data_IF_090282724656
#
_entry.id   IF_090282724656
#
_cell.length_a   1.000
_cell.length_b   1.000
_cell.length_c   1.000
_cell.angle_alpha   90.00
_cell.angle_beta   90.00
_cell.angle_gamma   90.00
#
_symmetry.space_group_name_H-M   'P 1'
#
loop_
_entity.id
_entity.type
_entity.pdbx_description
1 polymer ?
#
# COMPACT_ATOMS: atom_id res chain seq x y z
N UNK A 1 -15.75 1.71 5.04
CA UNK A 1 -15.50 1.14 3.86
C UNK A 1 -13.89 0.79 3.95
N UNK A 2 -13.02 0.29 2.90
CA UNK A 2 -11.61 -0.33 2.98
C UNK A 2 -10.84 0.00 2.05
N UNK A 3 -9.95 1.28 1.90
CA UNK A 3 -9.07 1.20 1.14
C UNK A 3 -7.73 0.57 1.31
N UNK A 4 -7.35 0.14 -0.36
CA UNK A 4 -5.52 -0.58 -0.38
C UNK A 4 -4.75 0.53 -0.63
N UNK A 5 -3.92 0.62 -0.05
CA UNK A 5 -2.74 1.49 -0.01
C UNK A 5 -1.36 1.14 -0.79
N UNK A 6 -1.12 1.47 -1.59
CA UNK A 6 0.64 0.62 -2.44
C UNK A 6 1.54 1.32 -1.56
N UNK A 7 2.64 0.97 -0.95
CA UNK A 7 3.67 1.66 -0.66
C UNK A 7 4.68 2.05 -1.13
N UNK A 8 5.55 1.47 -1.95
CA UNK A 8 6.30 2.27 -3.04
C UNK A 8 6.15 2.95 -3.97
N UNK A 9 5.99 4.09 -3.56
CA UNK A 9 5.81 5.40 -4.62
C UNK A 9 4.44 6.02 -4.42
N UNK A 10 3.55 5.90 -3.16
CA UNK A 10 2.22 6.09 -2.54
C UNK A 10 3.07 6.80 -1.26
N UNK A 11 3.74 6.00 -0.52
CA UNK A 11 4.02 6.37 1.32
C UNK A 11 5.45 6.67 0.72
N UNK A 12 5.99 5.40 0.69
CA UNK A 12 7.89 5.49 0.89
C UNK A 12 8.05 5.87 -0.96
N UNK A 13 8.79 7.16 -0.49
CA UNK A 13 9.45 8.07 -1.86
C UNK A 13 10.28 7.38 -3.16
N UNK A 14 10.58 6.35 -2.99
CA UNK A 14 10.76 4.92 -3.34
C UNK A 14 11.82 6.14 -4.88
N UNK A 15 12.65 6.49 -4.53
CA UNK A 15 13.55 7.27 -5.25
C UNK A 15 14.61 6.25 -6.35
N UNK A 16 15.44 5.34 -5.49
CA UNK A 16 15.67 4.20 -6.58
C UNK A 16 15.25 2.85 -7.32
N UNK A 17 14.01 2.78 -7.11
CA UNK A 17 13.28 1.89 -7.64
C UNK A 17 13.64 0.84 -6.11
N UNK A 18 13.60 -0.89 -6.80
CA UNK A 18 13.47 -1.93 -5.88
C UNK A 18 15.05 -2.15 -4.85
N UNK A 19 15.78 -1.79 -5.88
CA UNK A 19 17.15 -1.82 -5.34
C UNK A 19 17.72 -3.21 -4.51
N UNK A 20 17.91 -2.96 -3.38
CA UNK A 20 18.30 -4.40 -2.82
C UNK A 20 16.98 -4.90 -1.82
N UNK A 21 16.26 -4.62 -1.56
CA UNK A 21 14.73 -5.24 -1.06
C UNK A 21 15.01 -3.64 -0.01
N UNK A 22 15.77 -3.19 0.30
CA UNK A 22 15.65 -2.06 1.45
C UNK A 22 14.74 -1.19 1.33
N UNK A 23 14.27 -0.61 2.53
CA UNK A 23 13.22 0.74 2.64
C UNK A 23 14.43 1.98 2.77
N UNK A 24 14.42 2.70 1.97
CA UNK A 24 15.92 3.77 2.48
C UNK A 24 15.39 5.16 2.14
N UNK A 25 13.99 5.32 1.73
CA UNK A 25 13.44 6.73 1.73
C UNK A 25 12.82 7.46 2.97
N UNK A 26 12.48 8.72 3.13
CA UNK A 26 11.33 9.11 3.81
C UNK A 26 9.84 8.95 3.54
N UNK A 27 9.09 8.86 4.50
CA UNK A 27 7.90 9.35 3.36
C UNK A 27 7.53 10.46 2.29
N UNK A 28 6.34 9.89 1.16
CA UNK A 28 6.20 10.85 0.55
C UNK A 28 5.56 11.95 0.96
N UNK A 29 6.20 13.69 0.46
CA UNK A 29 5.16 14.38 1.18
C UNK A 29 4.05 14.90 1.69
N UNK A 30 2.97 14.49 2.36
CA UNK A 30 1.95 14.87 2.80
C UNK A 30 1.35 12.90 2.73
N UNK A 31 2.01 12.34 2.41
CA UNK A 31 1.77 10.56 2.77
C UNK A 31 1.01 10.53 4.29
N UNK A 32 1.90 10.42 5.38
CA UNK A 32 0.77 10.21 6.79
C UNK A 32 0.17 11.27 7.07
N UNK A 33 0.16 12.13 6.81
CA UNK A 33 -1.30 13.42 7.46
C UNK A 33 -2.70 12.70 6.22
N UNK A 34 -2.45 12.29 4.80
CA UNK A 34 -3.25 11.49 3.95
C UNK A 34 -3.63 10.67 4.48
N UNK A 35 -2.49 9.22 5.58
CA UNK A 35 -3.22 7.83 5.80
C UNK A 35 -4.12 8.35 7.25
N UNK A 36 -3.78 9.30 7.88
CA UNK A 36 -4.64 9.77 9.20
C UNK A 36 -6.11 9.86 8.70
N UNK A 37 -6.22 11.12 7.41
CA UNK A 37 -7.02 11.40 7.31
C UNK A 37 -8.41 9.93 6.51
N UNK A 38 -7.53 9.38 6.15
CA UNK A 38 -8.69 8.06 5.20
C UNK A 38 -8.52 7.25 6.37
N UNK A 39 -7.68 6.97 7.61
CA UNK A 39 -8.44 5.99 8.50
C UNK A 39 -9.23 7.10 9.65
N UNK A 40 -9.75 8.23 9.48
CA UNK A 40 -10.80 8.90 9.98
C UNK A 40 -12.07 8.18 9.57
N UNK A 41 -12.12 8.09 8.63
CA UNK A 41 -13.51 7.83 7.85
C UNK A 41 -13.60 5.91 7.28
N UNK A 42 -12.50 5.88 6.84
CA UNK A 42 -11.84 4.36 6.11
C UNK A 42 -11.28 3.54 7.48
N UNK A 43 -11.21 2.09 7.29
CA UNK A 43 -10.36 1.14 7.14
C UNK A 43 -9.29 1.25 6.34
N UNK A 44 -7.92 1.46 7.02
CA UNK A 44 -7.13 1.26 5.71
C UNK A 44 -5.85 -0.15 5.98
N UNK A 45 -5.70 -0.53 4.78
CA UNK A 45 -4.28 -1.61 4.67
C UNK A 45 -3.21 -1.40 3.62
N UNK A 46 -2.34 -1.46 3.72
CA UNK A 46 -0.94 -1.54 3.08
C UNK A 46 -0.98 -2.26 2.18
N UNK A 47 -1.03 -2.67 0.89
CA UNK A 47 -0.92 -3.26 0.31
C UNK A 47 0.26 -3.26 -0.69
N UNK A 48 1.37 -4.40 -0.27
CA UNK A 48 3.06 -4.38 -1.21
C UNK A 48 3.38 -5.89 -1.27
N UNK A 49 4.13 -4.76 -2.53
CA UNK A 49 5.15 -6.47 -2.65
C UNK A 49 6.91 -6.48 -1.99
N UNK A 50 6.71 -5.02 -0.40
CA UNK A 50 7.74 -5.51 0.03
C UNK A 50 7.62 -6.46 1.29
N UNK A 51 8.71 -7.35 2.25
CA UNK A 51 8.17 -7.98 3.09
C UNK A 51 7.61 -6.77 4.43
N UNK A 52 6.66 -7.79 4.64
CA UNK A 52 5.29 -6.95 5.55
C UNK A 52 6.14 -6.52 6.81
N UNK A 53 6.46 -7.21 7.65
CA UNK A 53 7.50 -6.85 9.05
C UNK A 53 7.79 -5.65 8.59
N UNK A 54 8.91 -5.29 7.54
CA UNK A 54 9.78 -4.25 7.18
C UNK A 54 9.76 -3.08 6.61
N UNK A 55 7.90 -3.05 6.36
CA UNK A 55 6.82 -2.05 6.32
C UNK A 55 6.27 -1.55 6.96
N UNK A 56 6.11 -2.45 8.04
CA UNK A 56 5.56 -2.20 9.48
C UNK A 56 6.10 -1.72 10.30
N UNK A 57 7.76 -1.93 10.61
CA UNK A 57 8.59 -1.27 11.16
C UNK A 57 8.89 -0.13 10.83
N UNK A 58 9.07 0.49 9.47
CA UNK A 58 8.96 1.46 9.21
C UNK A 58 8.22 2.42 9.46
N UNK A 59 6.55 2.30 9.32
CA UNK A 59 5.37 2.93 8.94
C UNK A 59 5.50 3.65 10.62
N UNK A 60 5.65 2.68 11.67
CA UNK A 60 5.47 2.71 13.01
C UNK A 60 6.82 3.94 13.26
N UNK A 61 8.10 3.77 13.22
CA UNK A 61 8.96 4.59 12.48
C UNK A 61 8.88 6.09 12.54
N UNK A 62 8.29 6.50 11.29
CA UNK A 62 7.94 7.23 10.68
C UNK A 62 6.74 8.20 10.91
N UNK A 63 5.38 7.02 11.30
CA UNK A 63 3.93 8.19 11.36
C UNK A 63 3.26 8.12 13.14
N UNK A 64 4.05 6.51 13.63
CA UNK A 64 3.12 6.33 15.04
C UNK A 64 2.19 5.89 14.64
N UNK A 65 1.84 5.10 13.78
CA UNK A 65 1.04 4.01 13.48
C UNK A 65 0.13 2.78 14.55
N UNK A 66 -0.66 2.60 14.51
CA UNK A 66 -0.81 0.89 15.35
C UNK A 66 -0.96 0.57 13.92
N UNK A 67 -0.28 -0.47 14.03
CA UNK A 67 0.31 -1.57 12.93
C UNK A 67 0.21 -3.02 13.09
N UNK A 68 -0.67 -3.66 12.60
CA UNK A 68 -0.83 -5.26 12.50
C UNK A 68 -0.14 -5.82 11.18
N UNK A 69 0.35 -6.78 10.50
CA UNK A 69 1.46 -7.24 9.74
C UNK A 69 1.05 -8.81 9.67
N UNK A 70 0.76 -9.20 8.40
CA UNK A 70 0.63 -10.71 8.09
C UNK A 70 1.98 -11.18 8.05
N UNK A 71 2.53 -12.41 8.73
CA UNK A 71 3.35 -13.09 8.73
C UNK A 71 3.71 -13.91 7.13
N UNK A 72 4.90 -13.67 6.12
CA UNK A 72 4.93 -14.55 5.14
C UNK A 72 4.39 -16.19 5.04
N UNK A 73 3.90 -16.57 4.27
CA UNK A 73 3.24 -18.00 4.72
C UNK A 73 1.50 -17.98 5.20
N UNK A 74 1.12 -16.90 6.41
CA UNK A 74 0.59 -16.86 7.45
C UNK A 74 -0.99 -16.06 6.92
N UNK A 75 -1.51 -16.51 5.96
CA UNK A 75 -3.04 -16.26 5.50
C UNK A 75 -3.63 -15.86 6.59
N UNK A 76 -4.10 -15.14 7.55
CA UNK A 76 -5.44 -15.17 8.09
C UNK A 76 -6.34 -14.32 7.82
N UNK A 77 -6.39 -12.98 7.25
CA UNK A 77 -6.83 -11.85 7.17
C UNK A 77 -7.95 -12.19 5.43
N UNK A 78 -9.31 -12.70 5.39
CA UNK A 78 -10.26 -12.40 4.76
C UNK A 78 -10.69 -11.09 4.36
N UNK A 79 -10.79 -10.09 5.02
CA UNK A 79 -11.32 -8.81 5.09
C UNK A 79 -10.94 -7.97 6.32
N UNK A 80 -10.40 -6.70 5.60
CA UNK A 80 -9.52 -5.38 6.48
C UNK A 80 -11.19 -4.73 6.62
N UNK A 81 -11.40 -4.35 8.52
CA UNK A 81 -12.60 -3.18 8.99
C UNK A 81 -12.05 -2.56 9.65
N UNK A 82 -10.74 -2.84 10.35
CA UNK A 82 -10.48 -2.09 11.94
C UNK A 82 -9.31 -0.42 11.24
N UNK A 83 -10.08 0.36 11.78
CA UNK A 83 -10.05 1.70 11.59
C UNK A 83 -8.62 2.63 12.73
N UNK A 84 -8.96 1.82 13.80
CA UNK A 84 -7.91 1.94 14.86
C UNK A 84 -6.32 1.67 14.61
N UNK A 85 -6.56 0.93 13.48
CA UNK A 85 -5.03 -0.27 12.82
C UNK A 85 -4.93 -0.49 11.28
N UNK A 86 -3.48 0.45 11.19
CA UNK A 86 -2.85 -0.45 9.92
C UNK A 86 -2.54 -1.59 9.48
N UNK A 87 -3.31 -2.67 8.74
CA UNK A 87 -3.11 -4.06 8.40
C UNK A 87 -1.87 -3.73 7.24
N UNK A 88 -0.45 -3.88 7.08
CA UNK A 88 0.55 -4.41 6.04
C UNK A 88 0.56 -5.93 5.58
N UNK A 89 -0.34 -6.04 4.29
CA UNK A 89 -0.40 -7.17 3.73
C UNK A 89 0.17 -7.63 2.05
N UNK A 90 0.87 -8.64 1.82
CA UNK A 90 0.93 -8.69 0.39
C UNK A 90 0.05 -9.56 -0.56
N UNK A 91 -1.48 -9.71 0.10
CA UNK A 91 -2.44 -10.10 0.02
C UNK A 91 -3.36 -9.13 -0.85
N UNK A 92 -4.11 -9.49 -1.85
CA UNK A 92 -5.25 -8.59 -2.02
C UNK A 92 -6.64 -8.85 -1.42
N UNK A 93 -6.82 -8.06 -0.63
CA UNK A 93 -8.24 -8.20 0.20
C UNK A 93 -9.14 -7.36 -0.69
N UNK A 94 -10.17 -7.66 -0.15
CA UNK A 94 -11.61 -6.48 -0.68
C UNK A 94 -11.39 -5.35 -0.22
N UNK A 95 -11.50 -4.41 -1.20
CA UNK A 95 -11.60 -2.75 -0.97
C UNK A 95 -12.20 -2.05 -2.08
N UNK A 96 -12.97 -0.86 -1.56
CA UNK A 96 -13.60 0.16 -2.00
C UNK A 96 -12.71 0.52 -3.20
N UNK A 97 -11.77 0.63 -3.04
CA UNK A 97 -10.66 1.63 -3.86
C UNK A 97 -8.70 1.09 -3.72
N UNK A 98 -8.05 0.91 -4.33
CA UNK A 98 -6.87 1.24 -4.16
C UNK A 98 -6.02 2.29 -5.07
N UNK A 99 -5.53 2.65 -3.96
CA UNK A 99 -4.33 3.75 -4.23
C UNK A 99 -3.16 3.11 -4.80
N UNK A 100 -2.38 3.60 -5.88
CA UNK A 100 -1.50 2.77 -6.17
C UNK A 100 -1.05 3.66 -7.55
N UNK A 101 0.75 3.70 -7.49
CA UNK A 101 1.24 5.11 -8.32
C UNK A 101 1.05 3.94 -9.31
N UNK A 102 1.40 2.59 -9.94
CA UNK A 102 1.65 1.81 -11.10
C UNK A 102 0.02 1.26 -11.76
N UNK A 103 -1.16 1.47 -10.94
CA UNK A 103 -1.88 0.89 -10.96
C UNK A 103 -2.44 1.26 -12.22
N UNK A 104 -3.46 0.18 -13.55
CA UNK A 104 -3.71 1.05 -14.65
C UNK A 104 -4.87 0.91 -14.12
N UNK A 105 -5.95 2.17 -14.34
CA UNK A 105 -7.37 1.72 -14.30
C UNK A 105 -8.11 0.91 -15.53
N UNK A 106 -8.36 -0.17 -14.88
CA UNK A 106 -9.16 -1.47 -16.20
C UNK A 106 -10.77 -0.95 -16.39
N UNK A 107 -10.89 -0.57 -17.51
CA UNK A 107 -12.24 -0.06 -18.53
C UNK A 107 -12.74 -0.74 -18.69
N UNK A 108 -11.30 -1.73 -20.21
CA UNK A 108 -11.39 -2.70 -21.02
C UNK A 108 -9.77 -2.73 -21.52
N UNK A 109 -10.32 -4.00 -22.42
CA UNK A 109 -8.39 -4.49 -22.93
C UNK A 109 -7.82 -3.49 -24.14
N UNK A 110 -8.68 -2.56 -24.78
CA UNK A 110 -7.95 -1.70 -25.83
C UNK A 110 -7.48 -0.55 -24.83
N UNK A 111 -8.19 -0.25 -23.93
CA UNK A 111 -7.39 0.97 -23.20
C UNK A 111 -6.43 0.52 -22.14
N UNK A 112 -5.98 -0.84 -21.97
CA UNK A 112 -5.41 -1.60 -20.72
C UNK A 112 -4.45 -1.53 -21.91
N UNK A 113 -3.96 -2.04 -22.90
CA UNK A 113 -3.50 -2.54 -23.93
C UNK A 113 -2.71 -1.43 -24.51
N UNK A 114 -3.25 -0.39 -24.52
CA UNK A 114 -3.12 0.91 -25.15
C UNK A 114 -1.77 1.69 -24.32
N UNK A 115 -2.55 1.42 -22.64
CA UNK A 115 -1.56 2.20 -21.47
C UNK A 115 -0.19 1.52 -20.84
N UNK A 116 -0.63 0.12 -21.11
CA UNK A 116 0.14 -0.63 -20.95
C UNK A 116 1.77 -1.38 -22.13
N UNK A 117 1.62 -0.54 -23.12
CA UNK A 117 2.27 -1.00 -24.52
C UNK A 117 2.05 0.04 -25.29
N UNK A 118 2.28 1.23 -24.47
CA UNK A 118 2.80 2.11 -25.62
C UNK A 118 3.79 1.75 -26.55
N UNK A 119 3.23 1.97 -28.19
CA UNK A 119 4.67 1.79 -28.75
C UNK A 119 6.17 1.86 -28.74
N UNK A 120 7.34 0.70 -28.50
CA UNK A 120 8.20 0.90 -28.57
C UNK A 120 8.79 1.63 -29.20
#
# INVERSE_FOLDING_TARGET
MTIAIDFDGVIHAYSKGWADGSIYDPPLPGALDGLRQLMAQDAVFVFTARNTEQVADWLFEHGEFNITWEPPGEATCEFWNDRDRILVTNRKLPATAYLDDRAVKFTDWGQALADLSPSR
#
